data_IF_473873644041
#
_entry.id   IF_473873644041
#
_cell.length_a   1.000
_cell.length_b   1.000
_cell.length_c   1.000
_cell.angle_alpha   90.00
_cell.angle_beta   90.00
_cell.angle_gamma   90.00
#
_symmetry.space_group_name_H-M   'P 1'
#
loop_
_entity.id
_entity.type
_entity.pdbx_description
1 polymer ?
#
# COMPACT_ATOMS: atom_id res chain seq x y z
N UNK A 1 -7.10 3.40 6.08
CA UNK A 1 -6.44 4.37 7.34
C UNK A 1 -6.99 3.81 9.06
N UNK A 2 -5.86 3.14 9.63
CA UNK A 2 -6.09 3.51 11.35
C UNK A 2 -6.09 5.12 11.20
N UNK A 3 -7.45 5.69 12.06
CA UNK A 3 -6.57 7.43 12.46
C UNK A 3 -5.90 6.88 13.59
N UNK A 4 -4.73 6.53 13.56
CA UNK A 4 -4.11 6.44 14.70
C UNK A 4 -4.62 7.62 15.36
N UNK A 5 -4.99 7.43 16.60
CA UNK A 5 -5.48 8.86 17.65
C UNK A 5 -4.24 9.53 18.12
N UNK A 6 -3.86 10.37 17.13
CA UNK A 6 -2.61 10.80 17.36
C UNK A 6 -2.78 11.55 18.99
N UNK A 7 -2.03 10.69 19.60
CA UNK A 7 -1.65 11.00 21.04
C UNK A 7 -1.47 12.64 21.33
N UNK A 8 -2.16 13.41 21.20
CA UNK A 8 -1.98 15.00 21.17
C UNK A 8 -0.53 15.62 21.99
N UNK A 9 -0.88 14.57 23.29
CA UNK A 9 0.96 14.79 24.48
C UNK A 9 1.75 14.53 24.09
N UNK A 10 2.18 13.21 22.88
CA UNK A 10 3.18 12.97 22.29
C UNK A 10 3.67 14.02 21.25
N UNK A 11 2.65 14.36 20.41
CA UNK A 11 2.96 15.90 19.51
C UNK A 11 3.38 16.44 20.31
N UNK A 12 2.89 17.34 20.84
CA UNK A 12 3.23 18.38 21.65
C UNK A 12 4.40 18.69 22.06
N UNK A 13 4.79 17.18 22.75
CA UNK A 13 6.37 17.05 23.16
C UNK A 13 7.54 17.06 22.25
N UNK A 14 7.30 16.85 21.21
CA UNK A 14 7.88 16.34 19.79
C UNK A 14 7.82 17.95 19.31
N UNK A 15 6.99 19.09 18.85
CA UNK A 15 6.97 20.29 18.81
C UNK A 15 7.69 21.09 19.49
N UNK A 16 7.63 21.05 20.83
CA UNK A 16 8.48 21.46 22.26
C UNK A 16 9.48 21.26 22.10
N UNK A 17 10.12 19.84 21.97
CA UNK A 17 11.45 19.29 22.07
C UNK A 17 12.10 20.17 20.07
N UNK A 18 11.23 20.55 19.33
CA UNK A 18 12.20 20.74 18.20
C UNK A 18 11.99 22.34 18.15
N UNK A 19 11.24 23.25 18.99
CA UNK A 19 11.37 24.58 18.95
C UNK A 19 12.77 24.66 20.07
N UNK A 20 12.75 24.24 21.15
CA UNK A 20 14.16 23.73 21.68
C UNK A 20 15.52 23.62 20.77
N UNK A 21 15.06 22.70 19.35
CA UNK A 21 16.61 22.22 18.79
C UNK A 21 16.57 23.77 18.02
N UNK A 22 15.97 24.41 17.37
CA UNK A 22 15.88 25.78 16.03
C UNK A 22 16.35 26.53 17.21
N UNK A 23 15.92 27.06 18.12
CA UNK A 23 16.59 27.72 19.11
C UNK A 23 18.05 27.95 19.37
N UNK A 24 18.56 26.49 19.28
CA UNK A 24 19.43 26.33 19.22
C UNK A 24 20.38 26.18 18.02
N UNK A 25 20.03 25.74 17.13
CA UNK A 25 20.00 26.07 15.80
C UNK A 25 21.07 27.34 15.09
N UNK A 26 22.44 27.51 14.78
CA UNK A 26 22.76 28.08 14.42
C UNK A 26 22.35 28.58 12.82
N UNK A 27 22.02 29.79 12.30
CA UNK A 27 21.30 29.68 10.87
C UNK A 27 20.82 28.72 10.41
N UNK A 28 19.27 28.94 11.25
CA UNK A 28 18.20 28.20 10.88
C UNK A 28 17.40 28.45 9.77
N UNK A 29 17.78 27.50 8.31
CA UNK A 29 17.16 27.84 6.99
C UNK A 29 15.47 27.87 7.24
N UNK A 30 15.14 28.85 6.76
CA UNK A 30 13.92 29.18 6.03
C UNK A 30 13.89 28.33 4.82
N UNK A 31 12.24 27.51 5.02
CA UNK A 31 12.05 27.06 3.92
C UNK A 31 10.79 27.48 3.05
N UNK A 32 10.86 27.46 1.37
CA UNK A 32 9.60 27.43 0.53
C UNK A 32 9.91 26.49 -0.27
N UNK A 33 8.29 26.31 -0.83
CA UNK A 33 7.78 25.03 -1.26
C UNK A 33 8.92 25.75 -3.00
N UNK A 34 9.82 24.57 -3.36
CA UNK A 34 10.14 24.35 -4.64
C UNK A 34 9.61 24.97 -5.71
N UNK A 35 8.21 24.02 -5.77
CA UNK A 35 7.13 24.84 -7.04
C UNK A 35 6.50 25.78 -6.80
N UNK A 36 6.45 26.85 -6.05
CA UNK A 36 5.03 27.82 -6.00
C UNK A 36 5.77 29.09 -5.03
N UNK A 37 6.80 29.39 -4.14
CA UNK A 37 7.45 29.67 -3.35
C UNK A 37 7.16 30.01 -1.96
N UNK A 38 5.85 29.69 -1.74
CA UNK A 38 5.31 29.72 -0.71
C UNK A 38 5.92 29.30 0.36
N UNK A 39 5.77 30.26 1.77
CA UNK A 39 6.57 29.84 2.69
C UNK A 39 5.98 28.33 3.43
N UNK A 40 6.69 27.45 3.74
CA UNK A 40 6.51 26.45 4.31
C UNK A 40 6.87 26.52 6.19
N UNK A 41 6.22 25.74 6.58
CA UNK A 41 6.28 25.45 8.21
C UNK A 41 6.78 24.14 8.06
N UNK A 42 7.72 24.50 9.72
CA UNK A 42 8.68 22.95 9.80
C UNK A 42 7.96 21.71 10.99
N UNK A 43 6.80 22.43 11.32
CA UNK A 43 5.78 21.63 12.60
C UNK A 43 4.78 20.82 11.74
N UNK A 44 4.56 21.75 10.01
CA UNK A 44 3.90 20.91 9.06
C UNK A 44 4.33 19.69 8.95
N UNK A 45 5.75 19.80 8.45
CA UNK A 45 6.62 18.44 7.81
C UNK A 45 6.70 17.74 9.00
N UNK A 46 6.72 18.09 10.24
CA UNK A 46 7.06 16.84 11.69
C UNK A 46 5.37 16.03 11.47
N UNK A 47 4.25 16.94 11.58
CA UNK A 47 2.91 16.68 11.23
C UNK A 47 3.07 15.10 10.72
N UNK A 48 3.31 15.32 9.00
CA UNK A 48 3.36 14.58 8.10
C UNK A 48 4.31 13.66 8.05
N UNK A 49 5.22 13.57 9.37
CA UNK A 49 6.48 12.60 9.21
C UNK A 49 6.27 12.57 10.96
N UNK A 50 5.94 11.77 11.66
CA UNK A 50 5.27 11.86 13.16
C UNK A 50 6.10 10.92 13.33
N UNK A 51 6.36 9.27 12.41
CA UNK A 51 7.09 8.59 13.07
C UNK A 51 9.17 9.34 13.08
N UNK A 52 9.35 10.18 12.80
CA UNK A 52 10.61 10.86 13.31
C UNK A 52 10.83 11.48 14.20
N UNK A 53 12.26 11.51 14.69
CA UNK A 53 12.60 11.84 15.85
C UNK A 53 12.31 14.24 15.48
N UNK A 54 12.16 14.15 16.28
CA UNK A 54 12.73 16.12 15.93
C UNK A 54 14.07 16.57 15.80
N UNK A 55 14.97 15.69 16.11
CA UNK A 55 16.41 15.65 15.51
C UNK A 55 16.36 15.61 14.12
N UNK A 56 16.32 14.28 13.80
CA UNK A 56 15.60 14.00 12.47
C UNK A 56 14.87 14.74 11.75
N UNK A 57 13.81 15.49 11.80
CA UNK A 57 13.67 16.16 11.14
C UNK A 57 14.22 17.61 10.96
N UNK A 58 14.48 17.90 12.13
CA UNK A 58 15.41 19.14 12.39
C UNK A 58 16.59 18.94 10.98
N UNK A 59 17.64 17.70 11.19
CA UNK A 59 18.35 17.05 10.16
C UNK A 59 17.87 17.13 8.70
N UNK A 60 16.60 16.86 8.22
CA UNK A 60 16.34 16.68 7.28
C UNK A 60 15.77 18.00 6.05
N UNK A 61 15.07 19.08 7.46
CA UNK A 61 14.88 20.36 6.95
C UNK A 61 16.10 21.33 7.01
N UNK A 62 17.65 20.89 7.29
CA UNK A 62 18.74 21.61 7.08
C UNK A 62 19.39 21.04 6.02
N UNK A 63 19.01 19.99 5.80
CA UNK A 63 19.70 19.53 4.24
C UNK A 63 19.52 20.10 2.77
N UNK A 64 20.77 20.48 2.04
CA UNK A 64 20.95 21.23 1.33
C UNK A 64 19.91 20.61 0.10
N UNK A 65 20.16 19.55 -0.48
CA UNK A 65 19.56 18.73 -1.59
C UNK A 65 18.47 18.39 -1.48
N UNK A 66 17.85 18.69 -0.09
CA UNK A 66 15.97 18.74 -0.33
C UNK A 66 15.54 19.29 -0.77
N UNK A 67 14.37 19.48 -1.64
CA UNK A 67 13.07 20.01 -2.35
C UNK A 67 12.25 19.95 -1.71
N UNK A 68 11.49 20.71 -1.41
CA UNK A 68 9.85 20.72 -0.20
C UNK A 68 9.32 21.38 -0.78
N UNK A 69 7.92 20.80 -1.02
CA UNK A 69 6.50 20.57 -1.61
C UNK A 69 5.39 21.35 -0.56
N UNK A 70 5.00 22.30 -0.70
CA UNK A 70 3.51 22.59 -0.24
C UNK A 70 2.52 21.62 -0.33
N UNK A 71 1.64 21.28 0.73
CA UNK A 71 0.73 20.18 0.73
C UNK A 71 -0.04 20.12 -0.78
N UNK A 72 0.08 21.38 -1.57
CA UNK A 72 -1.57 21.64 -2.46
C UNK A 72 -0.10 21.23 -3.77
N UNK A 73 1.33 21.55 -3.70
CA UNK A 73 1.76 21.56 -5.12
C UNK A 73 2.08 19.79 -4.92
N UNK A 74 2.35 19.24 -3.33
CA UNK A 74 2.43 18.06 -3.69
C UNK A 74 1.12 16.90 -3.47
N UNK A 75 0.02 17.01 -3.41
CA UNK A 75 -0.76 17.23 -3.99
C UNK A 75 -0.94 16.56 -5.67
N UNK A 76 -0.47 17.89 -6.24
CA UNK A 76 -0.55 17.94 -7.83
C UNK A 76 0.39 16.82 -8.34
N UNK A 77 2.01 16.82 -7.47
CA UNK A 77 2.52 15.98 -7.84
C UNK A 77 2.06 14.18 -7.66
N UNK A 78 1.57 13.71 -6.65
CA UNK A 78 0.59 12.78 -6.74
C UNK A 78 -0.36 12.36 -7.88
N UNK A 79 -1.29 13.37 -8.11
CA UNK A 79 -2.20 13.31 -9.26
C UNK A 79 -1.20 12.90 -10.58
N UNK A 80 -0.33 13.98 -10.57
CA UNK A 80 0.32 13.63 -11.96
C UNK A 80 1.55 12.20 -12.04
N UNK A 81 1.25 11.46 -10.81
CA UNK A 81 2.13 10.54 -10.89
C UNK A 81 0.85 9.30 -11.01
N UNK A 82 -0.63 9.45 -10.41
CA UNK A 82 -1.55 8.94 -10.65
C UNK A 82 -2.00 8.89 -12.20
N UNK A 83 -1.84 10.44 -12.81
CA UNK A 83 -2.45 10.44 -14.64
C UNK A 83 -0.93 8.96 -15.36
N UNK A 84 0.25 9.02 -15.16
CA UNK A 84 1.33 8.68 -15.41
C UNK A 84 0.61 7.27 -15.61
N UNK A 85 0.19 6.49 -14.08
CA UNK A 85 -0.15 4.94 -14.07
C UNK A 85 -1.59 4.41 -14.81
N UNK A 86 -2.41 5.47 -15.38
CA UNK A 86 -3.56 5.61 -15.61
C UNK A 86 -3.27 5.66 -17.37
N UNK A 87 -2.21 6.26 -17.79
CA UNK A 87 -1.77 6.24 -18.80
C UNK A 87 -1.63 4.98 -19.26
N UNK A 88 -0.54 4.43 -18.75
CA UNK A 88 -0.06 2.96 -18.92
C UNK A 88 -1.31 2.27 -19.05
N UNK A 89 -2.02 1.89 -18.07
CA UNK A 89 -3.16 0.89 -17.81
C UNK A 89 -4.34 1.08 -17.39
N UNK A 90 -5.30 2.35 -18.01
CA UNK A 90 -6.20 3.22 -17.92
C UNK A 90 -7.46 2.21 -17.02
N UNK A 91 -7.71 1.08 -17.47
CA UNK A 91 -8.41 0.13 -16.10
C UNK A 91 -7.94 -1.50 -16.16
N UNK A 92 -8.73 -2.16 -15.30
CA UNK A 92 -8.37 -3.66 -14.95
C UNK A 92 -9.87 -3.97 -14.76
N UNK A 93 -10.23 -5.36 -14.94
CA UNK A 93 -11.53 -5.68 -14.78
C UNK A 93 -11.57 -6.80 -13.17
N UNK A 94 -11.80 -6.52 -12.61
CA UNK A 94 -12.34 -7.59 -11.29
C UNK A 94 -12.48 -8.81 -11.23
N UNK A 95 -11.84 -9.42 -10.65
CA UNK A 95 -11.81 -11.03 -10.91
C UNK A 95 -13.08 -11.86 -10.40
N UNK A 96 -13.67 -11.13 -9.70
CA UNK A 96 -15.14 -11.89 -8.91
C UNK A 96 -16.27 -11.32 -10.24
N UNK A 97 -16.67 -10.37 -10.51
CA UNK A 97 -17.51 -9.79 -11.00
C UNK A 97 -17.63 -9.12 -12.29
N UNK A 98 -16.48 -8.86 -12.61
CA UNK A 98 -16.13 -8.41 -14.03
C UNK A 98 -16.03 -7.27 -14.43
N UNK A 99 -16.70 -6.23 -13.71
CA UNK A 99 -16.67 -5.05 -13.08
C UNK A 99 -15.18 -4.33 -14.07
N UNK A 100 -15.20 -3.01 -14.63
CA UNK A 100 -14.35 -2.10 -14.57
C UNK A 100 -13.94 -1.40 -13.68
N UNK A 101 -12.61 -0.97 -13.44
CA UNK A 101 -11.89 -0.91 -12.42
C UNK A 101 -10.76 0.53 -12.57
N UNK A 102 -10.89 1.56 -12.65
CA UNK A 102 -10.14 2.22 -12.65
C UNK A 102 -8.88 2.53 -11.93
N UNK A 103 -7.82 3.37 -11.55
CA UNK A 103 -6.51 3.29 -10.75
C UNK A 103 -6.86 4.12 -9.13
N UNK A 104 -8.03 5.20 -10.09
CA UNK A 104 -8.70 6.19 -8.65
C UNK A 104 -9.43 5.13 -7.37
N UNK A 105 -10.52 4.03 -7.81
CA UNK A 105 -11.33 3.11 -7.58
C UNK A 105 -10.20 1.99 -6.74
N UNK A 106 -9.04 1.47 -7.35
CA UNK A 106 -8.04 0.79 -6.85
C UNK A 106 -7.28 1.12 -5.78
N UNK A 107 -6.57 2.55 -5.82
CA UNK A 107 -6.16 3.37 -5.08
C UNK A 107 -7.10 3.64 -3.40
N UNK A 108 -8.63 3.89 -3.90
CA UNK A 108 -9.02 4.57 -2.59
C UNK A 108 -9.40 2.82 -1.98
N UNK A 109 -9.61 1.62 -2.63
CA UNK A 109 -9.75 0.75 -2.14
C UNK A 109 -8.51 -0.03 -1.35
N UNK A 110 -7.11 0.59 -1.57
CA UNK A 110 -5.60 0.38 -1.06
C UNK A 110 -5.47 1.74 -0.43
N UNK A 111 -5.86 2.23 0.61
CA UNK A 111 -5.47 3.76 1.02
C UNK A 111 -4.12 3.72 1.61
N UNK A 112 -3.34 2.60 1.67
CA UNK A 112 -2.70 2.41 2.76
C UNK A 112 -1.08 2.32 2.15
N UNK A 113 -1.37 2.12 0.50
CA UNK A 113 -0.24 1.91 -0.45
C UNK A 113 0.76 3.68 -1.20
N UNK A 114 1.28 3.22 -1.27
CA UNK A 114 2.82 4.47 -1.60
C UNK A 114 2.29 4.37 -3.20
N UNK A 115 2.57 5.71 -3.57
CA UNK A 115 2.36 5.32 -5.45
C UNK A 115 3.19 4.25 -5.94
N UNK A 116 4.45 4.09 -5.55
CA UNK A 116 5.41 2.87 -5.92
C UNK A 116 4.74 1.52 -6.02
N UNK A 117 4.20 1.28 -4.65
CA UNK A 117 3.87 -0.31 -4.42
C UNK A 117 2.39 -0.25 -5.17
N UNK A 118 1.67 1.07 -5.38
CA UNK A 118 0.26 1.15 -6.13
C UNK A 118 0.39 0.62 -7.54
N UNK A 119 1.77 1.31 -8.28
CA UNK A 119 2.31 1.04 -9.77
C UNK A 119 2.49 -0.16 -10.35
N UNK A 120 3.10 -0.89 -8.51
CA UNK A 120 3.75 -2.50 -9.13
C UNK A 120 2.36 -3.14 -9.11
N UNK A 121 1.46 -2.70 -8.54
CA UNK A 121 0.57 -3.67 -8.15
C UNK A 121 -0.61 -3.27 -9.24
N UNK A 122 -0.81 -2.57 -9.44
CA UNK A 122 -1.31 -2.37 -10.46
C UNK A 122 -1.34 -2.75 -12.01
N UNK A 123 -0.04 -2.31 -12.18
CA UNK A 123 0.63 -2.85 -13.29
C UNK A 123 1.04 -4.45 -13.87
N UNK A 124 1.02 -5.06 -12.49
CA UNK A 124 1.29 -6.26 -12.66
C UNK A 124 0.50 -7.39 -12.98
N UNK A 125 0.14 -7.81 -14.28
CA UNK A 125 -0.80 -8.57 -14.83
C UNK A 125 -1.35 -10.02 -13.99
N UNK A 126 -0.33 -10.40 -13.05
CA UNK A 126 -0.76 -11.65 -12.13
C UNK A 126 -1.34 -10.76 -11.00
N UNK A 127 -1.25 -10.24 -10.53
CA UNK A 127 -1.97 -9.27 -9.52
C UNK A 127 -3.56 -9.31 -9.55
N UNK A 128 -3.76 -10.03 -8.36
CA UNK A 128 -5.56 -9.98 -8.85
C UNK A 128 -6.25 -8.98 -7.68
N UNK A 129 -7.10 -8.44 -8.77
CA UNK A 129 -7.53 -7.24 -8.45
C UNK A 129 -9.45 -7.48 -8.30
N UNK A 130 -9.94 -6.64 -7.38
CA UNK A 130 -11.16 -6.26 -6.58
C UNK A 130 -11.83 -5.40 -6.88
N UNK A 131 -12.93 -4.82 -7.34
CA UNK A 131 -13.81 -3.70 -7.18
C UNK A 131 -14.00 -3.22 -5.55
N UNK A 132 -13.78 -4.01 -4.74
CA UNK A 132 -14.18 -3.79 -2.95
C UNK A 132 -13.99 -5.59 -2.38
N UNK A 133 -13.79 -5.24 -0.80
CA UNK A 133 -14.16 -6.06 0.00
C UNK A 133 -14.97 -7.36 -0.17
N UNK A 134 -16.02 -7.32 -0.80
CA UNK A 134 -17.32 -8.56 -0.91
C UNK A 134 -16.74 -9.10 -2.08
N UNK A 135 -16.24 -8.89 -3.00
CA UNK A 135 -15.58 -9.28 -4.39
C UNK A 135 -14.62 -10.21 -3.81
N UNK A 136 -14.00 -9.89 -3.24
CA UNK A 136 -12.43 -10.35 -2.71
C UNK A 136 -12.69 -11.52 -2.00
N UNK A 137 -13.81 -11.53 -0.65
CA UNK A 137 -14.45 -12.48 -0.05
C UNK A 137 -15.41 -13.43 -1.01
N UNK A 138 -15.90 -13.28 -1.79
CA UNK A 138 -16.88 -14.41 -2.47
C UNK A 138 -16.08 -15.38 -3.42
N UNK A 139 -14.62 -14.44 -4.22
CA UNK A 139 -13.99 -14.89 -4.91
C UNK A 139 -13.04 -15.76 -3.97
N UNK A 140 -12.67 -15.76 -2.74
CA UNK A 140 -12.08 -16.66 -2.17
C UNK A 140 -12.65 -17.46 -1.65
N UNK A 141 -14.23 -17.26 -1.18
CA UNK A 141 -15.26 -18.76 -0.94
C UNK A 141 -14.98 -19.61 -1.66
N UNK A 142 -15.56 -19.24 -3.09
CA UNK A 142 -15.51 -20.08 -4.18
C UNK A 142 -14.17 -20.93 -4.62
N UNK A 143 -13.10 -19.84 -4.51
CA UNK A 143 -12.23 -20.89 -5.15
C UNK A 143 -12.24 -21.92 -3.78
N UNK A 144 -11.88 -21.52 -2.14
CA UNK A 144 -10.95 -22.70 -1.10
C UNK A 144 -12.39 -23.99 -1.73
N UNK A 145 -13.49 -23.41 -1.53
CA UNK A 145 -14.44 -24.56 -2.18
C UNK A 145 -14.48 -25.34 -3.05
N UNK A 146 -13.55 -24.98 -4.50
CA UNK A 146 -13.41 -25.81 -6.10
C UNK A 146 -12.31 -26.62 -5.21
N UNK A 147 -11.16 -25.84 -4.58
CA UNK A 147 -9.94 -26.51 -4.04
C UNK A 147 -10.17 -27.60 -3.04
N UNK A 148 -11.24 -27.68 -2.25
CA UNK A 148 -11.54 -28.76 -1.34
C UNK A 148 -12.75 -29.97 -2.21
N UNK A 149 -13.09 -29.33 -3.30
CA UNK A 149 -13.63 -30.38 -3.98
C UNK A 149 -13.01 -30.81 -5.03
N UNK A 150 -11.82 -30.59 -5.56
CA UNK A 150 -11.18 -31.30 -6.06
C UNK A 150 -9.80 -32.46 -5.20
N UNK A 151 -10.00 -31.91 -4.18
CA UNK A 151 -8.97 -32.61 -2.91
C UNK A 151 -9.84 -33.97 -2.50
N UNK A 152 -11.00 -33.97 -2.75
CA UNK A 152 -11.82 -34.99 -1.91
C UNK A 152 -12.08 -35.86 -3.68
N UNK A 153 -12.44 -35.19 -4.53
CA UNK A 153 -12.41 -36.34 -5.98
C UNK A 153 -10.92 -37.17 -5.57
N UNK A 154 -9.73 -36.33 -5.94
CA UNK A 154 -8.28 -37.14 -6.04
C UNK A 154 -8.33 -38.33 -5.02
N UNK A 155 -8.97 -37.95 -3.52
CA UNK A 155 -9.46 -38.91 -2.79
C UNK A 155 -9.81 -39.97 -2.62
N UNK A 156 -10.95 -39.91 -3.71
CA UNK A 156 -11.65 -40.96 -3.81
C UNK A 156 -11.09 -42.09 -4.90
N UNK A 157 -10.59 -41.51 -6.37
CA UNK A 157 -10.00 -41.86 -7.04
C UNK A 157 -8.73 -42.62 -7.04
N UNK A 158 -7.81 -42.09 -5.75
CA UNK A 158 -6.69 -42.65 -5.14
C UNK A 158 -7.63 -44.26 -4.24
N UNK A 159 -8.44 -43.91 -4.01
CA UNK A 159 -8.99 -45.32 -2.77
C UNK A 159 -9.79 -46.25 -3.55
N UNK A 160 -10.39 -45.96 -5.04
CA UNK A 160 -10.80 -46.65 -5.89
C UNK A 160 -9.41 -47.50 -6.47
N UNK A 161 -8.46 -46.80 -6.86
CA UNK A 161 -7.47 -47.18 -7.16
C UNK A 161 -6.96 -48.21 -6.62
N UNK A 162 -6.85 -48.20 -4.88
CA UNK A 162 -6.17 -48.82 -4.13
C UNK A 162 -7.08 -49.98 -4.24
N UNK A 163 -8.44 -50.11 -3.91
CA UNK A 163 -9.11 -51.49 -4.26
C UNK A 163 -9.17 -51.94 -5.13
N UNK A 164 -9.23 -51.59 -6.52
CA UNK A 164 -9.00 -52.39 -7.98
C UNK A 164 -7.95 -52.72 -8.19
N UNK A 165 -6.55 -52.71 -7.37
CA UNK A 165 -5.58 -53.34 -7.53
C UNK A 165 -5.68 -54.89 -7.43
N UNK A 166 -5.20 -55.42 -8.07
CA UNK A 166 -5.21 -57.32 -8.30
C UNK A 166 -4.53 -58.10 -7.68
N UNK A 167 -4.75 -58.57 -6.74
CA UNK A 167 -3.94 -59.36 -5.72
C UNK A 167 -2.86 -59.98 -6.59
N UNK A 168 -1.99 -59.75 -7.32
CA UNK A 168 -0.72 -60.34 -7.88
C UNK A 168 0.21 -60.90 -6.73
N UNK A 169 0.23 -61.38 -5.80
CA UNK A 169 1.21 -62.20 -4.84
C UNK A 169 0.42 -63.48 -5.14
N UNK A 170 1.36 -64.08 -5.90
CA UNK A 170 1.62 -65.85 -6.40
C UNK A 170 1.76 -66.38 -4.99
N UNK A 171 0.61 -67.62 -5.23
CA UNK A 171 1.20 -68.40 -4.31
C UNK A 171 2.94 -68.97 -4.87
N UNK A 172 3.67 -68.84 -4.51
CA UNK A 172 5.03 -69.74 -4.44
C UNK A 172 4.94 -70.70 -3.72
N UNK A 173 5.11 -71.88 -4.38
CA UNK A 173 5.27 -72.69 -4.00
C UNK A 173 6.47 -73.33 -2.75
#
# INVERSE_FOLDING_TARGET
>A
MYFRKLNNADMWKKIQKLRDLIKLTFNFKERTCWKCGKDLNIYDFLSDNIDFTPEHILKLWQAPILEFHCCECFKNLKIDEFKKIEQELPTRICLNCNSIIDIYKFSKFHDYLKIHELRTLWLDSHFRIFCDNLCQRKYYKTYYDFLKKRKREKQQDLRETLQNKPSSLGSNS
#
